data_IF_356041107710
#
_entry.id   IF_356041107710
#
_cell.length_a   1.000
_cell.length_b   1.000
_cell.length_c   1.000
_cell.angle_alpha   90.00
_cell.angle_beta   90.00
_cell.angle_gamma   90.00
#
_symmetry.space_group_name_H-M   'P 1'
#
loop_
_entity.id
_entity.type
_entity.pdbx_description
1 polymer ?
#
# COMPACT_ATOMS: atom_id res chain seq x y z
N UNK A 1 -1.08 2.67 -15.57
CA UNK A 1 -0.03 1.71 -14.37
C UNK A 1 1.47 2.19 -14.84
N UNK A 2 2.19 2.15 -13.85
CA UNK A 2 3.70 2.50 -14.20
C UNK A 2 3.84 1.49 -13.80
N UNK A 3 5.02 0.21 -14.13
CA UNK A 3 5.99 -0.84 -14.05
C UNK A 3 6.96 -0.45 -13.58
N UNK A 4 7.32 -0.89 -12.60
CA UNK A 4 8.62 -0.46 -11.35
C UNK A 4 9.57 -1.36 -12.38
N UNK A 5 10.90 -0.43 -12.79
CA UNK A 5 12.25 -0.86 -12.84
C UNK A 5 12.85 -1.64 -12.24
N UNK A 6 12.58 -2.86 -12.46
CA UNK A 6 13.72 -3.61 -11.62
C UNK A 6 12.28 -5.39 -11.13
N UNK A 7 13.63 -6.03 -10.72
CA UNK A 7 13.06 -7.25 -9.86
C UNK A 7 12.39 -6.74 -8.91
N UNK A 8 11.36 -7.79 -8.45
CA UNK A 8 10.39 -7.54 -7.18
C UNK A 8 10.90 -7.49 -6.20
N UNK A 9 11.89 -7.94 -5.78
CA UNK A 9 12.61 -8.01 -4.51
C UNK A 9 12.93 -6.40 -3.97
N UNK A 10 12.84 -5.33 -5.26
CA UNK A 10 12.87 -3.55 -5.47
C UNK A 10 11.66 -3.47 -4.75
N UNK A 11 10.62 -4.24 -5.36
CA UNK A 11 9.25 -3.96 -5.06
C UNK A 11 8.96 -3.96 -3.22
N UNK A 12 9.51 -5.20 -2.16
CA UNK A 12 9.31 -5.79 -0.97
C UNK A 12 10.40 -4.78 -0.46
N UNK A 13 11.53 -4.69 -0.98
CA UNK A 13 12.00 -3.42 -0.25
C UNK A 13 11.52 -2.33 0.53
N UNK A 14 10.74 -1.63 -0.74
CA UNK A 14 9.94 -0.46 -0.76
C UNK A 14 8.85 -0.87 0.18
N UNK A 15 7.90 -1.59 0.18
CA UNK A 15 7.35 -2.36 1.14
C UNK A 15 7.85 -2.14 2.76
N UNK A 16 8.93 -2.76 2.92
CA UNK A 16 8.71 -3.02 4.09
C UNK A 16 10.16 -1.79 4.49
N UNK A 17 10.67 -1.24 3.86
CA UNK A 17 11.56 0.19 4.23
C UNK A 17 10.83 1.26 4.31
N UNK A 18 9.68 1.22 3.57
CA UNK A 18 8.97 3.09 2.95
C UNK A 18 7.36 2.83 3.68
N UNK A 19 6.96 1.70 3.47
CA UNK A 19 5.25 1.79 3.67
C UNK A 19 4.96 1.12 5.06
N UNK A 20 5.47 0.06 5.32
CA UNK A 20 5.29 -0.68 6.49
C UNK A 20 5.78 0.48 7.68
N UNK A 21 6.37 1.59 8.09
CA UNK A 21 6.26 1.93 8.86
C UNK A 21 5.64 3.04 9.27
N UNK A 22 4.83 3.71 7.79
CA UNK A 22 3.70 4.83 8.11
C UNK A 22 2.41 3.59 8.38
N UNK A 23 2.36 2.61 7.98
CA UNK A 23 1.25 1.95 7.93
C UNK A 23 1.15 1.28 9.55
N UNK A 24 2.20 1.27 10.25
CA UNK A 24 2.12 1.07 11.48
C UNK A 24 1.48 1.69 12.45
N UNK A 25 0.19 1.30 13.45
CA UNK A 25 -0.50 2.23 14.27
C UNK A 25 -1.61 2.49 13.68
N UNK A 26 -1.98 2.65 12.30
CA UNK A 26 -3.20 3.11 11.81
C UNK A 26 -4.24 2.15 11.53
N UNK A 27 -5.27 2.54 11.54
CA UNK A 27 -6.94 1.48 11.54
C UNK A 27 -7.19 1.29 10.20
N UNK A 28 -6.85 -0.26 10.13
CA UNK A 28 -6.86 -0.41 8.34
C UNK A 28 -8.66 -0.05 7.76
N UNK A 29 -9.34 0.02 8.74
CA UNK A 29 -10.67 0.77 8.11
C UNK A 29 -11.29 1.47 7.92
N UNK A 30 -9.91 2.84 7.58
CA UNK A 30 -9.42 3.66 7.27
C UNK A 30 -9.36 3.63 5.73
N UNK A 31 -10.06 2.71 4.56
CA UNK A 31 -9.19 2.68 3.91
C UNK A 31 -8.90 4.12 2.80
N UNK A 32 -9.78 5.09 2.86
CA UNK A 32 -9.48 6.58 2.04
C UNK A 32 -8.31 7.03 2.73
N UNK A 33 -8.36 6.82 4.07
CA UNK A 33 -6.89 7.63 4.79
C UNK A 33 -5.29 6.62 4.34
N UNK A 34 -5.43 5.43 4.14
CA UNK A 34 -4.07 4.66 3.42
C UNK A 34 -3.87 4.66 2.29
N UNK A 35 -5.15 4.78 1.03
CA UNK A 35 -4.91 5.12 -0.05
C UNK A 35 -4.48 6.45 0.00
N UNK A 36 -4.67 7.24 0.64
CA UNK A 36 -4.20 8.87 0.42
C UNK A 36 -2.68 8.80 1.15
N UNK A 37 -2.54 7.93 1.90
CA UNK A 37 -0.95 7.86 3.09
C UNK A 37 -0.30 7.35 1.58
N UNK A 38 -0.46 6.11 0.40
CA UNK A 38 0.31 5.68 -0.42
C UNK A 38 0.37 6.62 -1.25
N UNK A 39 -0.73 7.39 -2.17
CA UNK A 39 -0.55 8.76 -2.73
C UNK A 39 0.82 9.81 -1.99
N UNK A 40 0.80 10.13 -0.78
CA UNK A 40 1.71 10.86 -0.20
C UNK A 40 3.17 10.68 -0.19
N UNK A 41 3.13 9.02 0.45
CA UNK A 41 4.53 8.20 0.16
C UNK A 41 5.58 8.69 -1.07
N UNK A 42 4.35 8.01 -2.26
CA UNK A 42 5.02 8.26 -3.42
C UNK A 42 4.91 9.58 -4.13
N UNK A 43 4.11 10.48 -3.74
CA UNK A 43 4.32 11.77 -4.66
C UNK A 43 4.33 12.26 -5.98
N UNK A 44 4.05 11.06 -6.79
CA UNK A 44 3.57 11.69 -7.86
C UNK A 44 2.02 10.69 -8.95
N UNK A 45 1.79 11.60 -9.41
CA UNK A 45 0.36 11.58 -9.82
C UNK A 45 0.10 9.93 -10.19
N UNK A 46 1.33 8.80 -10.40
CA UNK A 46 1.38 7.69 -11.21
C UNK A 46 1.65 6.49 -10.39
N UNK A 47 2.33 6.73 -9.50
CA UNK A 47 2.99 5.50 -8.57
C UNK A 47 3.82 5.20 -8.96
N UNK A 48 4.50 6.18 -10.19
CA UNK A 48 6.66 5.86 -10.59
C UNK A 48 7.16 5.31 -9.33
N UNK A 49 7.20 6.00 -8.36
CA UNK A 49 8.58 5.63 -7.20
C UNK A 49 8.04 4.63 -6.50
N UNK A 50 7.15 4.50 -5.84
CA UNK A 50 6.57 2.88 -5.13
C UNK A 50 6.78 1.88 -6.17
N UNK A 51 5.56 2.05 -7.18
CA UNK A 51 4.94 1.24 -7.74
C UNK A 51 3.92 0.93 -7.70
N UNK A 52 3.25 1.33 -9.27
CA UNK A 52 1.73 0.91 -8.91
C UNK A 52 0.99 -0.40 -8.06
N UNK A 53 1.78 -1.51 -8.77
CA UNK A 53 1.58 -2.83 -8.41
C UNK A 53 1.64 -2.84 -6.79
N UNK A 54 2.79 -1.92 -5.91
CA UNK A 54 2.80 -1.78 -4.97
C UNK A 54 1.95 -1.40 -4.06
N UNK A 55 1.30 -0.21 -4.49
CA UNK A 55 0.51 0.61 -4.35
C UNK A 55 -1.01 -0.63 -4.21
N UNK A 56 -1.44 -0.75 -5.20
CA UNK A 56 -2.23 -1.58 -5.12
C UNK A 56 -2.79 -3.29 -4.16
N UNK A 57 -1.50 -3.57 -4.55
CA UNK A 57 -1.08 -4.85 -3.30
C UNK A 57 -1.33 -4.07 -1.60
N UNK A 58 -1.06 -3.06 -1.58
CA UNK A 58 -0.99 -2.63 0.10
C UNK A 58 -2.43 -2.27 0.21
N UNK A 59 -2.98 -1.53 -0.90
CA UNK A 59 -4.40 -1.00 -1.14
C UNK A 59 -5.12 -2.45 -0.40
N UNK A 60 -5.04 -3.56 -1.16
CA UNK A 60 -6.23 -4.70 -1.60
C UNK A 60 -5.92 -5.66 0.25
N UNK A 61 -4.71 -5.66 0.81
CA UNK A 61 -4.22 -5.90 1.86
C UNK A 61 -4.94 -5.30 3.00
N UNK A 62 -5.01 -4.11 2.70
CA UNK A 62 -5.50 -3.02 3.97
C UNK A 62 -7.20 -3.83 4.08
N UNK A 63 -7.97 -3.54 3.21
CA UNK A 63 -9.06 -3.85 3.03
C UNK A 63 -9.23 -5.38 3.53
N UNK A 64 -8.25 -6.41 2.84
CA UNK A 64 -8.58 -7.65 3.64
C UNK A 64 -8.39 -7.87 5.54
N UNK A 65 -7.74 -7.05 5.67
CA UNK A 65 -7.01 -6.71 6.94
C UNK A 65 -8.34 -5.84 7.93
N UNK A 66 -8.96 -5.12 7.24
CA UNK A 66 -10.21 -4.77 7.99
C UNK A 66 -11.50 -5.63 7.95
N UNK A 67 -11.68 -6.26 6.58
CA UNK A 67 -12.59 -7.28 6.79
C UNK A 67 -12.58 -8.98 7.79
N UNK A 68 -11.37 -8.85 7.40
CA UNK A 68 -10.96 -10.05 8.60
C UNK A 68 -10.83 -9.30 10.03
N UNK A 69 -10.51 -8.38 10.17
CA UNK A 69 -10.79 -7.98 11.91
C UNK A 69 -12.47 -8.07 12.33
N UNK A 70 -13.21 -7.83 11.27
CA UNK A 70 -14.56 -7.72 11.12
C UNK A 70 -15.04 -9.13 11.62
N UNK A 71 -14.42 -10.20 10.90
CA UNK A 71 -15.19 -11.33 10.78
C UNK A 71 -15.92 -11.33 9.79
N UNK A 72 -15.69 -10.37 8.31
CA UNK A 72 -16.67 -10.76 7.26
C UNK A 72 -15.97 -10.66 6.20
N UNK A 73 -16.43 -11.57 5.17
CA UNK A 73 -15.91 -11.77 4.28
C UNK A 73 -15.43 -9.63 3.07
N UNK A 74 -15.05 -10.10 2.25
CA UNK A 74 -14.40 -8.87 1.45
C UNK A 74 -15.12 -8.61 0.75
#
# INVERSE_FOLDING_TARGET
>A
VSYPQGDVDKAIEKVTNIIAPELIGRNADEQEEIDALLHEIDGTTDFSKIGGNTAYAVSLATAEAAATSYGMPL
#
